data_IF_137127311099
#
_entry.id   IF_137127311099
#
_cell.length_a   1.000
_cell.length_b   1.000
_cell.length_c   1.000
_cell.angle_alpha   90.00
_cell.angle_beta   90.00
_cell.angle_gamma   90.00
#
_symmetry.space_group_name_H-M   'P 1'
#
loop_
_entity.id
_entity.type
_entity.pdbx_description
1 polymer ?
#
# COMPACT_ATOMS: atom_id res chain seq x y z
N UNK A 1 2.02 8.29 22.48
CA UNK A 1 1.88 7.33 21.78
C UNK A 1 1.41 7.56 20.38
N UNK A 2 2.55 7.08 19.70
CA UNK A 2 2.63 8.07 18.31
C UNK A 2 0.99 7.08 17.42
N UNK A 3 0.21 7.93 16.94
CA UNK A 3 -1.00 6.88 16.45
C UNK A 3 -0.76 6.04 15.50
N UNK A 4 -0.59 4.86 14.59
CA UNK A 4 -0.46 4.80 13.32
C UNK A 4 -1.06 4.92 12.39
N UNK A 5 -0.09 5.88 11.37
CA UNK A 5 -1.02 6.30 9.96
C UNK A 5 -1.03 5.40 8.97
N UNK A 6 -2.02 4.61 9.13
CA UNK A 6 -2.91 3.88 8.46
C UNK A 6 -3.50 4.87 6.47
N UNK A 7 -2.05 4.27 5.92
CA UNK A 7 -2.55 4.51 4.24
C UNK A 7 -2.86 3.45 3.75
N UNK A 8 -3.46 2.52 3.84
CA UNK A 8 -4.24 1.87 3.10
C UNK A 8 -4.61 0.70 3.43
N UNK A 9 -5.53 -0.77 2.45
CA UNK A 9 -5.90 -1.78 2.63
C UNK A 9 -5.72 -2.75 1.74
N UNK A 10 -5.36 -3.72 2.35
CA UNK A 10 -5.07 -5.42 0.89
C UNK A 10 -6.48 -5.61 0.49
N UNK A 11 -6.90 -5.39 -0.53
CA UNK A 11 -8.09 -5.96 -1.34
C UNK A 11 -8.31 -7.07 -2.63
N UNK A 12 -7.07 -7.31 -2.50
CA UNK A 12 -6.92 -8.59 -3.59
C UNK A 12 -5.52 -8.58 -4.19
N UNK A 13 -5.29 -9.46 -4.93
CA UNK A 13 -4.01 -9.45 -5.94
C UNK A 13 -3.10 -11.46 -5.50
N UNK A 14 -2.26 -10.96 -6.14
CA UNK A 14 -0.99 -12.38 -5.98
C UNK A 14 -0.19 -11.45 -5.23
N UNK A 15 1.35 -12.77 -5.34
CA UNK A 15 2.53 -12.57 -4.59
C UNK A 15 3.07 -11.50 -6.04
N UNK A 16 3.63 -10.68 -6.18
CA UNK A 16 4.42 -9.76 -6.65
C UNK A 16 3.53 -8.57 -7.19
N UNK A 17 2.30 -8.79 -6.72
CA UNK A 17 1.20 -8.06 -7.63
C UNK A 17 -0.19 -7.48 -6.84
N UNK A 18 -0.10 -7.13 -5.67
CA UNK A 18 -1.17 -6.91 -4.62
C UNK A 18 -1.68 -5.78 -4.94
N UNK A 19 -3.16 -5.71 -4.47
CA UNK A 19 -4.06 -4.42 -4.85
C UNK A 19 -4.11 -4.06 -3.48
N UNK A 20 -3.97 -2.53 -3.18
CA UNK A 20 -3.92 -1.81 -1.94
C UNK A 20 -5.07 -0.52 -2.20
N UNK A 21 -6.00 -0.60 -1.54
CA UNK A 21 -6.85 0.65 -1.61
C UNK A 21 -6.59 2.06 -1.02
N UNK A 22 -5.82 2.84 -1.73
CA UNK A 22 -5.47 4.00 -0.50
C UNK A 22 -6.39 4.63 0.17
N UNK A 23 -5.85 4.74 1.27
CA UNK A 23 -6.92 5.21 2.36
C UNK A 23 -7.49 6.88 1.38
N UNK A 24 -8.32 7.69 1.58
CA UNK A 24 -8.75 8.84 1.38
C UNK A 24 -7.85 9.70 1.71
N UNK A 25 -6.95 10.83 1.17
CA UNK A 25 -6.39 11.73 1.81
C UNK A 25 -4.92 11.66 1.72
N UNK A 26 -4.73 10.40 1.75
CA UNK A 26 -3.20 10.06 1.57
C UNK A 26 -2.52 10.13 0.06
N UNK A 27 -1.18 10.43 -0.33
CA UNK A 27 -0.84 10.65 -1.91
C UNK A 27 0.29 9.38 -1.18
N UNK A 28 0.03 8.39 -1.63
CA UNK A 28 0.85 6.96 -2.03
C UNK A 28 1.58 7.54 -3.42
N UNK A 29 2.86 6.99 -3.26
CA UNK A 29 3.49 7.35 -4.34
C UNK A 29 4.32 6.17 -4.97
N UNK A 30 4.46 6.04 -6.36
CA UNK A 30 5.25 4.79 -6.72
C UNK A 30 6.84 4.89 -6.29
N UNK A 31 7.73 4.08 -5.68
CA UNK A 31 8.55 3.31 -5.02
C UNK A 31 8.51 3.41 -3.14
N UNK A 32 7.83 4.22 -3.19
CA UNK A 32 7.09 4.06 -1.49
C UNK A 32 6.91 2.80 -0.79
N UNK A 33 7.65 2.60 0.45
CA UNK A 33 7.70 1.71 1.20
C UNK A 33 6.91 1.47 1.91
N UNK A 34 5.23 0.46 2.24
CA UNK A 34 4.75 0.12 3.12
C UNK A 34 4.57 -1.22 3.85
N UNK A 35 4.03 -1.08 5.05
CA UNK A 35 4.28 -2.49 5.93
C UNK A 35 3.09 -3.06 6.24
N UNK A 36 3.05 -4.52 6.03
CA UNK A 36 1.73 -5.03 6.61
C UNK A 36 2.64 -5.68 7.78
N UNK A 37 1.87 -5.64 8.93
CA UNK A 37 1.79 -6.19 9.75
C UNK A 37 1.08 -7.64 10.61
N UNK A 38 2.00 -8.54 10.54
CA UNK A 38 1.50 -10.01 10.35
C UNK A 38 1.66 -10.16 12.47
N UNK A 39 1.03 -11.49 12.43
CA UNK A 39 1.61 -11.90 14.24
C UNK A 39 2.99 -11.77 14.19
N UNK A 40 3.82 -12.73 13.44
CA UNK A 40 4.79 -12.78 13.95
C UNK A 40 6.09 -12.35 13.49
N UNK A 41 5.86 -11.52 12.58
CA UNK A 41 6.72 -11.21 11.32
C UNK A 41 5.89 -9.24 10.66
N UNK A 42 6.70 -9.24 9.89
CA UNK A 42 5.78 -7.89 9.12
C UNK A 42 6.52 -7.95 7.34
N UNK A 43 5.42 -7.08 6.41
CA UNK A 43 5.65 -7.58 5.19
C UNK A 43 6.39 -6.54 4.76
N UNK A 44 7.82 -5.98 4.02
CA UNK A 44 8.02 -4.77 3.51
C UNK A 44 7.08 -4.86 1.69
N UNK A 45 6.29 -3.83 1.71
CA UNK A 45 5.69 -4.09 0.60
C UNK A 45 6.11 -2.64 -0.13
N UNK A 46 6.61 -2.28 -1.82
CA UNK A 46 6.38 -1.38 -2.67
C UNK A 46 5.63 -0.89 -3.68
N UNK A 47 5.34 -0.03 -3.44
CA UNK A 47 4.02 0.38 -4.60
C UNK A 47 5.09 0.63 -6.03
N UNK A 48 4.76 -0.03 -7.17
CA UNK A 48 5.18 -0.10 -8.69
C UNK A 48 4.13 0.32 -9.42
N UNK A 49 2.80 0.68 -8.96
CA UNK A 49 1.79 1.27 -10.34
C UNK A 49 0.69 1.74 -9.31
N UNK A 50 0.60 2.77 -9.80
CA UNK A 50 -0.64 3.81 -8.97
C UNK A 50 -2.21 3.50 -10.25
N UNK A 51 -3.23 3.29 -9.98
CA UNK A 51 -4.66 3.59 -11.06
C UNK A 51 -5.65 3.84 -10.27
N UNK A 52 -6.69 4.26 -11.24
CA UNK A 52 -7.83 4.91 -10.24
C UNK A 52 -8.63 3.56 -10.68
N UNK A 53 -9.67 3.55 -9.26
CA UNK A 53 -10.45 2.40 -9.39
C UNK A 53 -11.42 3.37 -8.75
N UNK A 54 -12.98 2.79 -9.20
CA UNK A 54 -14.25 3.83 -9.24
C UNK A 54 -15.35 2.58 -8.57
N UNK A 55 -16.43 2.91 -8.28
CA UNK A 55 -17.86 1.92 -7.92
C UNK A 55 -18.35 2.32 -9.38
N UNK A 56 -18.33 2.76 -9.80
CA UNK A 56 -19.45 3.84 -10.60
C UNK A 56 -18.97 3.01 -12.50
N UNK A 57 -19.95 2.96 -13.06
CA UNK A 57 -18.89 1.73 -14.79
C UNK A 57 -18.30 3.14 -15.39
N UNK A 58 -17.86 2.68 -16.04
CA UNK A 58 -17.36 3.70 -17.12
C UNK A 58 -17.74 4.78 -17.59
N UNK A 59 -18.87 3.66 -18.75
CA UNK A 59 -19.94 4.73 -19.03
C UNK A 59 -20.24 6.01 -18.10
N UNK A 60 -20.62 5.77 -17.15
CA UNK A 60 -21.03 6.57 -16.24
C UNK A 60 -20.06 7.75 -15.36
N UNK A 61 -19.15 7.06 -15.31
CA UNK A 61 -17.57 8.10 -15.64
C UNK A 61 -17.32 9.52 -16.43
N UNK A 62 -17.33 8.39 -17.76
CA UNK A 62 -17.38 9.19 -18.89
C UNK A 62 -18.64 10.42 -19.25
N UNK A 63 -19.79 10.13 -18.72
CA UNK A 63 -20.62 10.94 -18.86
C UNK A 63 -20.65 12.14 -17.44
N UNK A 64 -20.29 11.63 -16.63
CA UNK A 64 -19.93 12.63 -15.20
C UNK A 64 -18.89 13.56 -15.54
N UNK A 65 -18.02 13.22 -16.71
CA UNK A 65 -16.70 14.03 -16.85
C UNK A 65 -17.34 15.21 -17.82
N UNK A 66 -18.32 14.29 -18.87
CA UNK A 66 -18.57 15.36 -19.77
C UNK A 66 -19.42 16.45 -19.12
N UNK A 67 -20.53 16.23 -18.07
CA UNK A 67 -21.51 17.27 -17.51
C UNK A 67 -20.21 17.84 -16.62
N UNK A 68 -19.13 17.93 -16.26
CA UNK A 68 -18.96 18.58 -14.97
C UNK A 68 -17.33 19.40 -16.25
N UNK A 69 -17.19 18.85 -17.07
CA UNK A 69 -16.39 19.79 -17.98
C UNK A 69 -17.28 20.90 -18.93
N UNK A 70 -18.48 20.60 -19.50
CA UNK A 70 -19.80 21.53 -20.48
C UNK A 70 -19.80 22.55 -19.38
N UNK A 71 -20.91 21.70 -18.20
CA UNK A 71 -21.78 22.78 -17.20
C UNK A 71 -21.05 23.01 -16.19
N UNK A 72 -19.75 22.68 -15.60
CA UNK A 72 -19.19 23.02 -13.85
C UNK A 72 -19.62 22.26 -13.06
N UNK A 73 -20.53 21.63 -13.44
CA UNK A 73 -20.93 20.80 -11.95
C UNK A 73 -20.05 19.78 -11.30
N UNK A 74 -19.82 19.80 -10.16
CA UNK A 74 -18.83 19.20 -9.73
C UNK A 74 -19.26 17.91 -8.91
N UNK A 75 -18.57 16.92 -9.92
CA UNK A 75 -18.94 15.19 -9.31
C UNK A 75 -19.38 14.97 -7.89
N UNK A 76 -18.85 15.60 -6.60
CA UNK A 76 -19.29 15.73 -5.45
C UNK A 76 -20.78 16.02 -5.10
N UNK A 77 -21.50 16.25 -6.34
CA UNK A 77 -22.50 17.00 -6.05
C UNK A 77 -24.01 15.73 -6.35
N UNK A 78 -23.22 14.82 -7.04
CA UNK A 78 -23.82 13.47 -7.07
C UNK A 78 -23.28 11.91 -6.32
N UNK A 79 -22.27 12.08 -5.91
CA UNK A 79 -21.59 11.13 -5.18
C UNK A 79 -20.78 11.63 -4.07
N UNK A 80 -20.26 11.07 -3.58
CA UNK A 80 -19.23 11.20 -2.52
C UNK A 80 -17.75 10.67 -3.05
N UNK A 81 -17.05 11.37 -3.44
CA UNK A 81 -15.84 11.15 -4.40
C UNK A 81 -15.58 9.84 -3.36
N UNK A 82 -14.83 10.12 -1.80
CA UNK A 82 -14.22 9.06 -0.92
C UNK A 82 -14.69 7.70 -1.41
N UNK A 83 -15.87 7.65 -1.77
CA UNK A 83 -17.01 6.37 -1.76
C UNK A 83 -16.52 5.82 -3.58
N UNK A 84 -16.40 6.66 -4.26
CA UNK A 84 -17.50 6.59 -5.66
C UNK A 84 -15.45 6.48 -6.59
N UNK A 85 -14.68 7.30 -6.40
CA UNK A 85 -13.69 7.42 -7.11
C UNK A 85 -12.16 6.94 -5.82
N UNK A 86 -11.02 5.96 -5.85
CA UNK A 86 -10.73 5.99 -5.32
C UNK A 86 -9.12 5.40 -6.15
N UNK A 87 -7.76 5.35 -5.46
CA UNK A 87 -6.68 5.18 -5.62
C UNK A 87 -6.18 3.69 -5.41
N UNK A 88 -5.58 2.84 -6.34
CA UNK A 88 -5.27 1.56 -6.10
C UNK A 88 -3.97 1.82 -6.57
N UNK A 89 -3.02 1.67 -5.42
CA UNK A 89 -1.82 0.93 -5.14
C UNK A 89 -1.74 -0.54 -5.63
N UNK A 90 -0.73 -0.61 -6.56
CA UNK A 90 -0.51 -2.44 -7.16
C UNK A 90 1.16 -2.29 -6.11
N UNK A 91 1.11 -2.81 -5.63
CA UNK A 91 2.28 -2.95 -4.66
C UNK A 91 3.22 -4.81 -4.77
N UNK A 92 4.22 -4.98 -4.74
CA UNK A 92 5.23 -6.30 -4.61
C UNK A 92 6.09 -6.52 -3.09
N UNK A 93 5.73 -7.86 -2.60
CA UNK A 93 6.42 -8.08 -1.32
C UNK A 93 7.52 -8.29 -1.59
N UNK A 94 8.51 -7.45 -0.57
CA UNK A 94 9.91 -7.18 -0.81
C UNK A 94 10.47 -7.95 -0.15
N UNK A 95 9.78 -8.45 0.97
CA UNK A 95 11.12 -9.26 2.01
C UNK A 95 9.93 -9.38 3.35
N UNK A 96 10.29 -10.59 4.14
CA UNK A 96 9.32 -10.49 5.52
C UNK A 96 10.60 -10.91 6.75
N UNK A 97 9.78 -9.64 7.19
CA UNK A 97 10.71 -9.54 8.61
C UNK A 97 10.07 -10.21 9.55
N UNK A 98 11.47 -11.33 10.51
CA UNK A 98 10.58 -11.75 11.71
C UNK A 98 10.76 -10.69 12.87
N UNK A 99 9.70 -10.45 14.11
CA UNK A 99 9.92 -9.39 14.78
C UNK A 99 10.62 -9.99 15.72
N UNK A 100 11.06 -11.30 16.28
CA UNK A 100 11.84 -11.79 17.69
C UNK A 100 13.41 -11.36 16.71
N UNK A 101 13.64 -12.10 15.77
CA UNK A 101 15.30 -12.31 15.17
C UNK A 101 16.13 -11.21 14.21
N UNK A 102 14.65 -10.76 13.25
CA UNK A 102 14.94 -9.66 12.36
C UNK A 102 15.39 -10.49 11.66
N UNK A 103 15.05 -11.53 11.44
CA UNK A 103 15.55 -12.30 10.14
C UNK A 103 15.20 -12.30 8.81
N UNK A 104 15.71 -11.96 7.28
CA UNK A 104 14.72 -11.68 6.34
C UNK A 104 14.72 -12.90 5.50
N UNK A 105 12.91 -13.14 5.56
CA UNK A 105 13.23 -14.00 4.11
C UNK A 105 12.19 -13.08 2.93
N UNK A 106 12.34 -14.71 2.24
CA UNK A 106 11.74 -14.45 0.88
C UNK A 106 9.89 -13.87 1.00
N UNK A 107 9.05 -13.35 0.57
CA UNK A 107 8.46 -13.21 1.21
C UNK A 107 7.63 -15.01 0.28
N UNK A 108 6.56 -15.69 1.32
CA UNK A 108 6.16 -16.99 0.47
C UNK A 108 4.34 -17.21 0.37
N UNK A 109 3.73 -15.97 1.21
CA UNK A 109 2.36 -16.03 1.38
C UNK A 109 1.78 -14.33 1.37
N UNK A 110 0.71 -13.92 1.18
CA UNK A 110 -0.13 -13.03 0.87
C UNK A 110 -0.33 -12.53 1.94
N UNK A 111 0.04 -11.03 1.80
CA UNK A 111 -0.75 -10.26 3.66
C UNK A 111 -2.15 -10.40 3.56
N UNK A 112 -2.63 -10.28 5.44
CA UNK A 112 -4.19 -10.57 5.15
C UNK A 112 -4.95 -9.96 4.70
N UNK A 113 -6.35 -10.51 3.69
CA UNK A 113 -7.35 -9.69 3.04
C UNK A 113 -7.67 -8.41 4.09
N UNK A 114 -7.99 -7.77 3.68
CA UNK A 114 -8.29 -6.46 4.07
C UNK A 114 -7.13 -6.10 5.50
N UNK A 115 -6.16 -6.37 5.64
CA UNK A 115 -5.51 -5.99 6.30
C UNK A 115 -5.16 -4.50 6.07
N UNK A 116 -4.74 -3.66 7.24
CA UNK A 116 -4.27 -2.51 7.45
C UNK A 116 -2.79 -2.08 7.06
N UNK A 117 -2.34 -1.05 6.38
CA UNK A 117 -0.75 -0.73 5.63
C UNK A 117 -0.64 0.32 6.27
N UNK A 118 0.82 0.84 7.00
CA UNK A 118 1.46 2.16 7.20
C UNK A 118 2.28 1.96 6.49
N UNK A 119 2.94 3.53 6.20
CA UNK A 119 4.50 3.61 5.89
C UNK A 119 5.39 3.39 6.89
N UNK A 120 6.67 2.98 5.94
CA UNK A 120 7.92 2.29 6.84
C UNK A 120 8.65 3.48 7.59
N UNK A 121 8.88 2.98 8.90
CA UNK A 121 9.28 4.27 9.71
C UNK A 121 10.94 3.29 10.05
N UNK A 122 11.65 4.19 10.61
CA UNK A 122 13.09 4.09 10.76
C UNK A 122 13.49 2.90 11.86
N UNK A 123 12.36 2.76 12.59
CA UNK A 123 12.53 1.78 13.68
C UNK A 123 12.47 -0.18 12.55
N UNK A 124 11.29 0.30 11.40
CA UNK A 124 11.19 -1.13 10.77
C UNK A 124 12.80 -0.97 10.20
N UNK A 125 13.47 -0.68 10.27
CA UNK A 125 14.61 -0.47 9.13
C UNK A 125 16.20 -1.03 10.08
N UNK A 126 15.38 -1.78 11.51
CA UNK A 126 16.70 -2.33 12.89
C UNK A 126 17.07 -3.57 11.86
N UNK A 127 16.86 -3.98 10.93
CA UNK A 127 16.97 -5.33 10.62
C UNK A 127 18.30 -5.08 9.61
N UNK A 128 18.02 -3.96 8.78
CA UNK A 128 19.34 -3.97 7.97
C UNK A 128 20.92 -3.42 8.93
N UNK A 129 20.62 -2.91 9.89
CA UNK A 129 21.66 -2.55 10.76
C UNK A 129 22.53 -3.73 10.83
N UNK A 130 21.19 -4.82 11.47
CA UNK A 130 21.69 -6.01 11.87
C UNK A 130 22.26 -7.08 10.67
N UNK A 131 21.60 -7.01 9.63
CA UNK A 131 22.20 -7.61 8.21
C UNK A 131 23.70 -6.82 7.62
N UNK A 132 24.02 -5.39 7.68
CA UNK A 132 25.21 -5.28 7.28
C UNK A 132 25.96 -5.68 8.56
N UNK A 133 25.83 -5.51 9.89
CA UNK A 133 27.04 -6.07 10.97
C UNK A 133 27.52 -7.69 10.52
N UNK A 134 26.44 -8.44 10.33
CA UNK A 134 26.50 -10.09 9.91
C UNK A 134 27.69 -9.84 8.76
N UNK A 135 27.21 -8.89 7.71
CA UNK A 135 27.91 -9.31 6.42
C UNK A 135 29.28 -8.57 6.83
N UNK A 136 29.47 -7.44 7.06
CA UNK A 136 31.37 -6.97 7.48
C UNK A 136 31.30 -8.17 8.35
N UNK A 137 31.26 -8.84 9.20
CA UNK A 137 31.80 -10.27 10.07
C UNK A 137 31.94 -11.44 9.08
N UNK A 138 30.62 -11.70 8.36
CA UNK A 138 30.98 -12.74 7.50
C UNK A 138 31.74 -12.72 6.15
N UNK A 139 32.63 -11.47 5.62
CA UNK A 139 32.98 -11.53 4.76
C UNK A 139 34.48 -11.08 5.14
N UNK A 140 35.09 -11.28 6.29
CA UNK A 140 36.35 -11.31 6.70
C UNK A 140 37.27 -12.67 6.50
#
# INVERSE_FOLDING_TARGET
MDEIEIVGQVIGGKIGDIIVREKSGKNLEIGELIISEEENSFLILQAFALEYGSQIEERMQQMMSGVNLEQGIKEAEFYEPEFVNYVLARVKALARVSNNDYKVTLPKSLPSFFNKLRLIKNDDLKFLKKEKEQIFIGNI
#
